data_IF_817969778641
#
_entry.id   IF_817969778641
#
_cell.length_a   1.000
_cell.length_b   1.000
_cell.length_c   1.000
_cell.angle_alpha   90.00
_cell.angle_beta   90.00
_cell.angle_gamma   90.00
#
_symmetry.space_group_name_H-M   'P 1'
#
loop_
_entity.id
_entity.type
_entity.pdbx_description
1 polymer ?
#
# COMPACT_ATOMS: atom_id res chain seq x y z
N UNK A 1 -0.27 19.35 -0.99
CA UNK A 1 0.42 19.59 -2.68
C UNK A 1 -0.46 20.83 -3.43
N UNK A 2 0.34 21.27 -3.72
CA UNK A 2 0.27 22.29 -4.33
C UNK A 2 -0.17 21.86 -6.11
N UNK A 3 -1.19 22.10 -6.50
CA UNK A 3 -1.51 21.32 -8.13
C UNK A 3 -0.91 21.98 -9.36
N UNK A 4 -0.71 23.39 -8.82
CA UNK A 4 0.45 23.82 -9.78
C UNK A 4 1.64 23.95 -9.89
N UNK A 5 2.13 22.91 -8.95
CA UNK A 5 3.66 23.25 -8.82
C UNK A 5 4.11 21.81 -9.13
N UNK A 6 5.40 21.51 -9.76
CA UNK A 6 5.91 21.16 -10.43
C UNK A 6 6.29 19.86 -9.59
N UNK A 7 6.40 19.30 -8.55
CA UNK A 7 6.08 17.55 -8.13
C UNK A 7 5.05 17.41 -8.43
N UNK A 8 3.64 18.11 -8.21
CA UNK A 8 2.41 17.49 -8.27
C UNK A 8 2.85 16.99 -9.93
N UNK A 9 2.85 17.93 -11.16
CA UNK A 9 3.20 17.54 -12.46
C UNK A 9 4.07 16.11 -12.51
N UNK A 10 4.91 15.94 -12.02
CA UNK A 10 6.35 14.66 -11.64
C UNK A 10 5.12 13.56 -11.45
N UNK A 11 4.52 13.61 -10.46
CA UNK A 11 3.57 12.56 -9.49
C UNK A 11 2.52 12.38 -10.66
N UNK A 12 1.97 13.14 -11.50
CA UNK A 12 0.42 13.32 -12.55
C UNK A 12 1.05 12.57 -13.39
N UNK A 13 2.22 12.93 -14.32
CA UNK A 13 2.86 12.22 -15.61
C UNK A 13 3.02 10.79 -14.83
N UNK A 14 3.92 10.37 -13.96
CA UNK A 14 4.07 9.01 -13.27
C UNK A 14 3.17 8.12 -13.34
N UNK A 15 1.78 8.58 -12.86
CA UNK A 15 0.35 7.74 -12.81
C UNK A 15 -0.01 8.16 -13.54
N UNK A 16 -0.32 8.77 -14.35
CA UNK A 16 -0.43 8.77 -16.00
C UNK A 16 -0.27 7.77 -17.07
N UNK A 17 1.50 7.71 -16.78
CA UNK A 17 1.99 7.29 -17.67
C UNK A 17 2.16 5.62 -17.25
N UNK A 18 2.45 5.28 -15.88
CA UNK A 18 2.32 4.00 -15.08
C UNK A 18 1.81 3.20 -15.28
N UNK A 19 0.41 4.38 -14.63
CA UNK A 19 -1.41 3.55 -14.20
C UNK A 19 -2.53 3.56 -15.24
N UNK A 20 -2.03 3.72 -16.43
CA UNK A 20 -2.82 3.52 -17.64
C UNK A 20 -3.52 2.27 -17.54
N UNK A 21 -4.53 1.96 -18.13
CA UNK A 21 -5.01 0.27 -18.19
C UNK A 21 -4.34 0.05 -19.61
N UNK A 22 -3.73 0.63 -20.69
CA UNK A 22 -3.29 0.05 -21.59
C UNK A 22 -1.61 1.05 -21.55
N UNK A 23 -1.23 1.39 -20.55
CA UNK A 23 0.41 2.16 -20.63
C UNK A 23 1.28 0.77 -21.20
N UNK A 24 1.81 1.54 -22.06
CA UNK A 24 3.14 1.02 -22.82
C UNK A 24 4.44 1.32 -22.16
N UNK A 25 4.83 1.85 -21.08
CA UNK A 25 6.05 1.95 -20.32
C UNK A 25 5.74 1.29 -18.61
N UNK A 26 4.20 0.96 -18.56
CA UNK A 26 4.55 -0.40 -17.25
C UNK A 26 5.09 -1.59 -17.42
N UNK A 27 6.28 -1.89 -17.20
CA UNK A 27 6.56 -3.88 -17.23
C UNK A 27 5.64 -4.84 -16.60
N UNK A 28 5.69 -5.90 -17.40
CA UNK A 28 5.21 -7.49 -17.01
C UNK A 28 5.11 -6.64 -15.65
N UNK A 29 6.19 -7.12 -14.92
CA UNK A 29 6.60 -7.25 -13.31
C UNK A 29 5.90 -6.18 -12.61
N UNK A 30 5.71 -4.78 -13.05
CA UNK A 30 5.08 -3.34 -12.24
C UNK A 30 3.42 -3.83 -12.51
N UNK A 31 3.00 -4.88 -13.66
CA UNK A 31 1.53 -5.11 -13.57
C UNK A 31 1.08 -6.29 -13.14
N UNK A 32 1.94 -7.24 -12.65
CA UNK A 32 1.90 -8.09 -11.63
C UNK A 32 2.01 -7.86 -10.37
N UNK A 33 2.62 -6.69 -10.01
CA UNK A 33 2.80 -6.41 -8.76
C UNK A 33 1.72 -5.54 -8.17
N UNK A 34 1.07 -4.81 -9.52
CA UNK A 34 -0.34 -4.02 -9.07
C UNK A 34 -1.37 -4.87 -8.71
N UNK A 35 -1.34 -6.12 -9.32
CA UNK A 35 -2.32 -6.97 -8.80
C UNK A 35 -1.94 -8.10 -8.32
N UNK A 36 -0.98 -8.20 -8.05
CA UNK A 36 -0.48 -8.79 -6.68
C UNK A 36 -1.13 -8.61 -5.20
N UNK A 37 -1.19 -6.96 -5.11
CA UNK A 37 -0.98 -6.52 -3.80
C UNK A 37 -3.04 -5.44 -4.09
N UNK A 38 -3.13 -6.64 -5.34
CA UNK A 38 -4.82 -5.52 -5.11
C UNK A 38 -5.50 -5.68 -3.83
N UNK A 39 -5.77 -6.86 -3.25
CA UNK A 39 -6.71 -6.55 -2.23
C UNK A 39 -8.04 -6.20 -1.81
N UNK A 40 -8.63 -6.35 -3.02
CA UNK A 40 -9.71 -5.58 -3.57
C UNK A 40 -11.09 -6.01 -2.06
N UNK A 41 -12.22 -5.58 -2.34
CA UNK A 41 -13.21 -5.63 -1.06
C UNK A 41 -13.97 -7.39 -1.12
N UNK A 42 -13.45 -8.02 -2.19
CA UNK A 42 -14.02 -9.27 -2.24
C UNK A 42 -12.18 -10.40 -1.84
N UNK A 43 -11.39 -9.97 -1.79
CA UNK A 43 -10.25 -10.69 -0.77
C UNK A 43 -10.61 -10.85 0.32
N UNK A 44 -9.27 -10.58 1.32
CA UNK A 44 -8.40 -10.44 2.76
C UNK A 44 -8.40 -9.11 2.95
N UNK A 45 -8.35 -8.28 2.30
CA UNK A 45 -7.87 -6.79 2.06
C UNK A 45 -6.42 -6.97 2.57
N UNK A 46 -6.04 -5.59 2.29
CA UNK A 46 -4.57 -5.37 2.98
C UNK A 46 -4.37 -5.60 4.26
N UNK A 47 -4.92 -5.34 5.55
CA UNK A 47 -4.42 -5.70 6.75
C UNK A 47 -4.87 -7.30 6.70
N UNK A 48 -5.69 -8.05 6.76
CA UNK A 48 -5.42 -9.57 6.35
C UNK A 48 -4.02 -9.84 5.56
N UNK A 49 -3.96 -9.54 4.19
CA UNK A 49 -2.44 -9.56 3.52
C UNK A 49 -0.99 -9.79 4.71
N UNK A 50 -1.20 -8.45 5.00
CA UNK A 50 -0.48 -8.59 6.02
C UNK A 50 -0.41 -9.68 7.77
N UNK A 51 -1.44 -10.20 7.94
CA UNK A 51 -1.75 -11.07 8.87
C UNK A 51 -1.06 -12.58 8.02
N UNK A 52 -1.48 -12.84 6.80
CA UNK A 52 -0.69 -14.09 6.14
C UNK A 52 0.65 -13.70 6.52
N UNK A 53 1.12 -12.90 5.68
CA UNK A 53 2.83 -13.09 5.70
C UNK A 53 2.96 -12.83 7.41
N UNK A 54 2.75 -12.27 8.51
CA UNK A 54 2.85 -12.70 9.62
C UNK A 54 2.85 -13.93 10.12
N UNK A 55 2.17 -14.64 10.03
CA UNK A 55 1.83 -16.04 10.00
C UNK A 55 2.88 -17.08 9.66
N UNK A 56 3.13 -16.47 7.99
CA UNK A 56 4.13 -17.36 7.86
C UNK A 56 5.80 -17.04 8.43
N UNK A 57 6.06 -15.91 8.21
CA UNK A 57 7.49 -15.61 8.80
C UNK A 57 7.63 -15.71 10.17
N UNK A 58 6.27 -16.13 11.24
CA UNK A 58 6.39 -16.52 12.65
C UNK A 58 6.49 -17.60 13.14
N UNK A 59 6.13 -18.60 12.19
CA UNK A 59 5.83 -20.28 12.38
C UNK A 59 6.79 -20.55 12.32
N UNK A 60 7.95 -20.73 11.62
CA UNK A 60 9.40 -21.27 12.44
C UNK A 60 10.19 -20.44 13.44
N UNK A 61 9.64 -20.29 14.69
CA UNK A 61 10.46 -19.32 15.34
C UNK A 61 10.12 -19.61 16.65
N UNK A 62 10.09 -21.34 16.65
CA UNK A 62 9.54 -21.26 18.18
C UNK A 62 8.92 -20.25 19.36
N UNK A 63 8.12 -20.15 18.97
CA UNK A 63 7.14 -18.64 19.95
C UNK A 63 6.54 -19.83 20.54
N UNK A 64 5.79 -19.59 21.88
CA UNK A 64 5.34 -20.07 22.72
C UNK A 64 4.04 -19.58 22.60
N UNK A 65 2.44 -19.86 23.09
CA UNK A 65 1.72 -19.96 22.61
C UNK A 65 1.23 -18.43 22.84
N UNK A 66 1.76 -17.80 24.31
CA UNK A 66 1.38 -16.70 24.84
C UNK A 66 2.11 -15.74 24.10
N UNK A 67 3.48 -15.75 23.05
CA UNK A 67 4.29 -15.31 22.63
C UNK A 67 3.41 -15.26 21.13
N UNK A 68 3.01 -15.65 21.06
CA UNK A 68 2.16 -15.84 19.17
C UNK A 68 0.86 -15.24 19.59
N UNK A 69 -0.10 -15.48 20.76
CA UNK A 69 -0.89 -14.52 20.83
C UNK A 69 -0.62 -12.87 20.99
N UNK A 70 0.45 -12.50 21.79
CA UNK A 70 0.96 -11.20 21.49
C UNK A 70 1.38 -11.11 20.35
N UNK A 71 1.95 -11.61 19.79
CA UNK A 71 2.60 -11.21 18.49
C UNK A 71 1.38 -10.76 17.53
N UNK A 72 0.20 -11.69 17.42
CA UNK A 72 -1.20 -11.63 16.29
C UNK A 72 -1.62 -10.64 16.94
N UNK A 73 -1.98 -10.32 18.29
CA UNK A 73 -2.36 -9.31 18.99
C UNK A 73 -2.06 -7.86 19.03
N UNK A 74 -0.73 -7.73 18.69
CA UNK A 74 0.28 -6.72 18.23
C UNK A 74 -0.25 -6.07 17.27
N UNK A 75 0.11 -7.06 15.81
CA UNK A 75 -0.14 -6.86 14.76
C UNK A 75 -1.46 -6.58 14.38
N UNK A 76 -2.39 -7.14 14.61
CA UNK A 76 -4.44 -6.47 14.68
C UNK A 76 -4.26 -5.33 15.06
N UNK A 77 -3.80 -5.02 16.52
CA UNK A 77 -4.12 -3.53 16.89
C UNK A 77 -3.57 -2.76 15.99
N UNK A 78 -2.03 -2.84 15.50
CA UNK A 78 -1.28 -2.07 14.56
C UNK A 78 -2.22 -1.52 13.57
N UNK A 79 -2.55 -2.74 12.64
CA UNK A 79 -3.28 -2.57 11.85
C UNK A 79 -4.63 -1.68 11.21
N UNK A 80 -5.39 -2.08 12.69
CA UNK A 80 -6.34 -1.44 13.66
C UNK A 80 -6.23 0.02 13.20
N UNK A 81 -5.27 0.49 14.45
CA UNK A 81 -4.52 1.84 14.36
C UNK A 81 -4.45 2.59 13.03
N UNK A 82 -3.57 1.60 12.17
CA UNK A 82 -3.38 2.38 10.40
C UNK A 82 -4.50 2.48 9.91
N UNK A 83 -5.33 1.50 10.34
CA UNK A 83 -6.84 1.93 9.46
C UNK A 83 -7.72 3.30 9.62
N UNK A 84 -7.58 3.28 11.06
CA UNK A 84 -8.29 4.97 11.88
C UNK A 84 -7.57 5.92 11.35
N UNK A 85 -6.22 6.13 11.23
CA UNK A 85 -5.48 6.99 10.79
C UNK A 85 -5.43 7.35 9.68
N UNK A 86 -5.55 6.27 8.43
CA UNK A 86 -5.46 6.10 6.85
C UNK A 86 -6.79 7.01 6.77
N UNK A 87 -8.44 6.30 7.53
CA UNK A 87 -9.33 6.91 6.99
C UNK A 87 -9.71 8.17 7.47
N UNK A 88 -9.36 8.59 8.46
CA UNK A 88 -9.48 10.16 9.32
C UNK A 88 -8.87 10.51 8.26
N UNK A 89 -7.36 10.80 7.83
CA UNK A 89 -6.45 11.30 6.75
C UNK A 89 -7.78 12.00 5.53
N UNK A 90 -8.17 10.25 5.14
CA UNK A 90 -8.58 11.15 3.68
C UNK A 90 -10.19 11.87 3.47
N UNK A 91 -11.13 11.24 4.62
CA UNK A 91 -11.95 12.21 4.93
C UNK A 91 -11.04 13.82 4.97
N UNK A 92 -10.75 13.78 5.72
CA UNK A 92 -10.37 14.94 5.93
C UNK A 92 -9.77 16.02 5.40
N UNK A 93 -9.00 15.80 4.31
CA UNK A 93 -8.12 16.09 3.28
C UNK A 93 -8.62 16.36 2.07
N UNK A 94 -9.45 15.16 1.55
CA UNK A 94 -10.73 14.89 0.18
C UNK A 94 -9.73 14.77 -0.48
N UNK A 95 -8.43 14.21 -1.12
CA UNK A 95 -7.61 14.89 -1.87
C UNK A 95 -8.68 13.84 -3.38
N UNK A 96 -8.12 14.13 -4.61
CA UNK A 96 -8.86 13.43 -5.79
C UNK A 96 -8.11 12.52 -6.33
N UNK A 97 -8.65 11.21 -6.43
CA UNK A 97 -8.11 10.08 -7.28
C UNK A 97 -7.44 10.55 -8.61
N UNK A 98 -6.43 9.52 -9.14
CA UNK A 98 -6.14 10.03 -10.41
C UNK A 98 -6.86 9.67 -11.79
N UNK A 99 -7.53 8.63 -11.44
CA UNK A 99 -8.29 8.68 -12.51
C UNK A 99 -9.28 9.86 -12.85
N UNK A 100 -10.25 10.36 -11.41
CA UNK A 100 -10.87 11.97 -11.84
C UNK A 100 -9.87 13.17 -12.39
N UNK A 101 -9.34 13.20 -11.69
CA UNK A 101 -8.00 14.26 -12.18
C UNK A 101 -7.91 14.29 -13.37
N UNK A 102 -7.43 13.17 -13.83
CA UNK A 102 -7.08 12.62 -15.24
C UNK A 102 -7.89 13.04 -16.28
N UNK A 103 -9.30 12.54 -15.96
CA UNK A 103 -10.10 12.63 -16.72
C UNK A 103 -11.13 14.00 -17.19
N UNK A 104 -11.31 14.69 -16.13
CA UNK A 104 -11.77 15.94 -15.90
C UNK A 104 -11.43 16.76 -14.85
N UNK A 105 -10.18 16.47 -14.38
CA UNK A 105 -9.38 18.26 -13.42
C UNK A 105 -8.56 18.79 -14.36
N UNK A 106 -8.11 17.85 -14.73
CA UNK A 106 -6.09 18.80 -15.31
C UNK A 106 -6.47 20.00 -15.17
N UNK A 107 -7.47 20.55 -16.78
CA UNK A 107 -7.24 21.99 -16.85
C UNK A 107 -7.92 22.69 -16.02
N UNK A 108 -7.78 22.62 -14.64
CA UNK A 108 -8.49 23.34 -13.45
C UNK A 108 -7.34 23.37 -12.51
N UNK A 109 -6.41 23.06 -12.25
CA UNK A 109 -5.37 23.00 -11.43
C UNK A 109 -4.41 23.94 -12.59
N UNK A 110 -4.39 24.63 -13.38
CA UNK A 110 -3.94 26.16 -13.57
C UNK A 110 -2.20 25.37 -13.60
N UNK A 111 -2.13 24.43 -13.81
CA UNK A 111 -0.67 24.24 -13.93
C UNK A 111 0.29 24.17 -14.97
N UNK A 112 1.20 24.56 -14.72
CA UNK A 112 2.02 25.08 -16.63
C UNK A 112 2.94 24.16 -17.15
N UNK A 113 2.62 22.93 -16.58
CA UNK A 113 3.58 22.14 -17.14
C UNK A 113 2.74 21.46 -18.36
N UNK A 114 2.74 21.01 -19.25
CA UNK A 114 2.39 20.18 -20.42
C UNK A 114 1.95 18.75 -20.07
N UNK A 115 2.73 18.53 -18.97
CA UNK A 115 2.09 16.74 -18.59
C UNK A 115 0.96 16.61 -18.29
N UNK A 116 0.31 17.75 -17.13
CA UNK A 116 -0.62 17.97 -17.01
C UNK A 116 -1.66 18.37 -17.60
N UNK A 117 -2.18 17.67 -18.33
CA UNK A 117 -3.61 17.33 -19.80
C UNK A 117 -4.48 16.76 -19.24
N UNK A 118 -5.50 16.73 -20.01
CA UNK A 118 -6.36 16.39 -19.78
C UNK A 118 -6.79 14.77 -20.99
N UNK A 119 -7.30 13.80 -20.05
CA UNK A 119 -7.40 12.44 -21.08
C UNK A 119 -8.87 11.91 -20.67
N UNK A 120 -9.64 12.61 -21.61
CA UNK A 120 -11.04 12.22 -20.92
C UNK A 120 -11.01 10.30 -21.33
N UNK A 121 -10.44 9.58 -22.08
CA UNK A 121 -10.64 8.22 -22.29
C UNK A 121 -9.28 7.54 -21.64
N UNK A 122 -8.41 8.17 -20.37
CA UNK A 122 -7.33 7.80 -19.71
C UNK A 122 -8.61 6.51 -18.56
N UNK A 123 -8.07 5.46 -18.33
CA UNK A 123 -8.48 4.48 -17.32
C UNK A 123 -7.51 4.09 -16.27
N UNK A 124 -7.77 3.83 -14.82
CA UNK A 124 -6.78 3.01 -13.88
C UNK A 124 -6.72 1.58 -14.54
N UNK A 125 -5.37 1.16 -14.28
CA UNK A 125 -4.85 -0.12 -14.36
C UNK A 125 -6.27 -1.55 -13.40
N UNK A 126 -5.93 -0.71 -12.59
CA UNK A 126 -7.51 -1.53 -11.44
C UNK A 126 -8.26 -0.84 -10.85
N UNK A 127 -9.55 -1.12 -10.65
CA UNK A 127 -10.61 -0.92 -10.19
C UNK A 127 -9.87 0.56 -9.21
N UNK A 128 -10.15 1.79 -9.38
CA UNK A 128 -10.21 2.83 -8.81
C UNK A 128 -11.41 3.17 -7.34
N UNK A 129 -10.65 3.20 -5.98
CA UNK A 129 -11.52 2.85 -5.14
C UNK A 129 -12.08 4.30 -4.53
N UNK A 130 -13.71 3.65 -4.05
CA UNK A 130 -14.74 4.87 -4.01
C UNK A 130 -14.67 5.84 -3.11
N UNK A 131 -13.31 6.08 -2.22
CA UNK A 131 -13.08 7.07 -1.31
C UNK A 131 -11.82 8.11 -1.89
N UNK A 132 -11.50 9.10 -1.01
CA UNK A 132 -10.19 10.20 -1.01
C UNK A 132 -9.22 8.84 -1.06
N UNK A 133 -8.36 10.04 -2.03
CA UNK A 133 -6.77 8.97 -2.56
C UNK A 133 -5.48 9.15 -0.99
N UNK A 134 -5.66 10.99 -0.42
CA UNK A 134 -4.76 10.69 0.44
C UNK A 134 -5.11 10.24 2.26
N UNK A 135 -4.64 9.50 2.44
CA UNK A 135 -3.05 8.54 2.58
C UNK A 135 -3.26 7.10 1.88
N UNK A 136 -2.40 6.91 1.46
CA UNK A 136 -2.30 5.14 0.53
C UNK A 136 -2.96 4.46 1.57
N UNK A 137 -4.37 3.81 1.94
CA UNK A 137 -4.19 2.52 2.78
C UNK A 137 -3.20 1.44 2.72
N UNK A 138 -3.05 1.26 1.01
CA UNK A 138 -1.87 0.17 1.27
C UNK A 138 -0.55 -0.22 2.00
N UNK A 139 -0.40 1.66 1.10
CA UNK A 139 1.15 1.84 2.08
C UNK A 139 1.21 1.93 3.51
N UNK A 140 -0.10 2.42 4.43
CA UNK A 140 -0.29 2.73 6.01
C UNK A 140 0.15 1.15 6.35
N UNK A 141 -0.90 0.45 5.92
CA UNK A 141 -0.96 -0.90 6.22
C UNK A 141 0.25 -1.69 6.21
N UNK A 142 0.76 -1.97 5.12
CA UNK A 142 2.14 -2.44 4.58
C UNK A 142 3.38 -2.06 5.60
N UNK A 143 3.30 -0.78 5.71
CA UNK A 143 4.54 0.02 6.72
C UNK A 143 4.04 -0.13 7.97
N UNK A 144 3.26 -0.35 8.62
CA UNK A 144 2.88 -0.67 9.94
C UNK A 144 3.04 -1.89 9.91
N UNK A 145 1.92 -3.14 8.91
CA UNK A 145 2.47 -4.48 9.59
C UNK A 145 4.03 -5.19 9.41
N UNK A 146 4.76 -4.47 8.30
CA UNK A 146 6.22 -4.65 8.28
C UNK A 146 6.53 -4.40 9.23
N UNK A 147 6.98 -3.06 10.01
CA UNK A 147 7.50 -2.58 10.78
C UNK A 147 7.16 -3.15 12.25
N UNK A 148 5.69 -3.75 12.24
CA UNK A 148 5.27 -4.46 13.48
C UNK A 148 6.21 -5.74 13.45
N UNK A 149 6.21 -6.49 12.59
CA UNK A 149 6.64 -8.07 12.42
C UNK A 149 8.37 -7.83 12.30
N UNK A 150 8.83 -6.55 12.46
CA UNK A 150 10.31 -6.72 12.30
C UNK A 150 10.48 -6.15 14.25
N UNK A 151 10.14 -5.95 14.68
CA UNK A 151 9.92 -5.30 15.79
C UNK A 151 9.96 -6.59 17.02
N UNK A 152 8.97 -7.41 16.34
CA UNK A 152 8.19 -8.81 17.17
C UNK A 152 9.66 -9.55 16.45
N UNK A 153 10.29 -9.80 15.26
CA UNK A 153 11.32 -10.14 15.38
C UNK A 153 13.09 -9.57 15.09
N UNK A 154 12.96 -9.00 15.78
CA UNK A 154 14.29 -8.04 16.24
C UNK A 154 15.02 -7.28 14.63
N UNK A 155 14.72 -7.68 13.80
CA UNK A 155 14.86 -6.93 12.46
C UNK A 155 14.23 -7.41 11.25
N UNK A 156 14.53 -6.16 10.21
CA UNK A 156 14.05 -6.12 9.03
C UNK A 156 14.30 -7.58 8.25
N UNK A 157 15.46 -7.85 8.13
CA UNK A 157 16.40 -8.40 6.87
C UNK A 157 15.58 -10.08 7.33
N UNK A 158 14.50 -10.11 6.03
CA UNK A 158 14.04 -11.39 6.72
C UNK A 158 13.37 -12.12 4.98
N UNK A 159 13.93 -13.45 4.58
CA UNK A 159 14.13 -13.72 3.53
C UNK A 159 12.58 -14.59 3.19
N UNK A 160 11.58 -14.41 2.12
CA UNK A 160 10.40 -14.96 2.52
C UNK A 160 9.64 -15.21 0.98
N UNK A 161 8.72 -15.50 0.61
CA UNK A 161 8.12 -15.76 -0.55
C UNK A 161 6.46 -15.81 -0.27
N UNK A 162 6.00 -15.05 -1.02
CA UNK A 162 4.34 -15.23 -0.90
C UNK A 162 3.42 -15.24 -2.46
N UNK A 163 2.42 -16.00 -1.90
CA UNK A 163 1.41 -16.36 -2.81
C UNK A 163 0.52 -15.12 -3.02
N UNK A 164 -0.01 -14.39 -3.68
CA UNK A 164 -1.19 -13.46 -3.58
C UNK A 164 -2.48 -14.61 -2.56
N UNK A 165 -3.16 -13.80 -1.49
CA UNK A 165 -4.40 -13.94 -1.16
C UNK A 165 -5.92 -14.13 -2.70
N UNK A 166 -5.40 -13.22 -3.39
CA UNK A 166 -6.41 -12.87 -4.76
C UNK A 166 -6.40 -13.87 -5.78
N UNK A 167 -5.40 -14.80 -5.92
CA UNK A 167 -5.06 -15.85 -6.70
C UNK A 167 -6.46 -16.67 -6.47
N UNK A 168 -7.25 -16.96 -6.04
CA UNK A 168 -8.68 -17.42 -5.63
C UNK A 168 -9.86 -16.81 -6.25
N UNK A 169 -9.73 -15.43 -6.90
CA UNK A 169 -10.61 -14.14 -7.60
C UNK A 169 -9.78 -14.61 -8.72
N UNK A 170 -8.36 -13.74 -8.76
CA UNK A 170 -7.53 -13.98 -10.04
C UNK A 170 -6.74 -14.93 -10.35
N UNK A 171 -7.77 -15.53 -11.23
CA UNK A 171 -7.18 -17.03 -12.08
C UNK A 171 -5.31 -16.82 -12.56
N UNK A 172 -5.13 -15.84 -13.18
CA UNK A 172 -4.11 -14.98 -13.67
C UNK A 172 -2.52 -14.98 -12.44
N UNK A 173 -2.72 -15.05 -11.15
CA UNK A 173 -2.62 -14.70 -10.26
C UNK A 173 -1.92 -16.42 -9.20
N UNK A 174 -2.98 -17.24 -9.96
CA UNK A 174 -2.00 -18.59 -9.67
C UNK A 174 -1.03 -18.94 -9.78
N UNK A 175 -0.59 -19.64 -9.42
CA UNK A 175 1.64 -20.27 -9.15
C UNK A 175 1.92 -18.71 -9.30
N UNK A 176 1.82 -17.50 -9.28
CA UNK A 176 2.32 -16.29 -8.73
C UNK A 176 2.93 -16.27 -7.53
N UNK A 177 4.69 -16.60 -7.22
CA UNK A 177 5.23 -16.18 -6.47
C UNK A 177 5.95 -15.08 -5.78
N UNK A 178 6.19 -13.86 -5.13
CA UNK A 178 6.90 -13.28 -5.09
C UNK A 178 8.15 -13.54 -4.12
N UNK A 179 8.90 -12.95 -4.11
CA UNK A 179 9.71 -13.10 -3.23
C UNK A 179 10.92 -11.85 -2.67
N UNK A 180 11.23 -11.62 -1.45
CA UNK A 180 11.56 -10.84 -0.72
C UNK A 180 12.68 -11.09 0.33
N UNK A 181 13.37 -10.02 0.79
CA UNK A 181 14.95 -9.92 0.83
C UNK A 181 14.60 -9.33 2.31
N UNK A 182 13.47 -8.39 2.52
CA UNK A 182 12.92 -7.62 3.81
C UNK A 182 11.88 -7.97 3.93
N UNK A 183 11.32 -7.00 4.87
CA UNK A 183 9.85 -6.72 5.28
C UNK A 183 9.07 -5.53 4.75
N UNK A 184 10.57 -4.39 4.86
CA UNK A 184 10.11 -2.98 4.30
C UNK A 184 10.11 -3.18 2.87
N UNK A 185 10.75 -4.09 2.11
CA UNK A 185 11.03 -3.93 0.54
C UNK A 185 9.68 -4.85 0.27
N UNK A 186 8.75 -5.75 0.94
CA UNK A 186 7.84 -6.13 0.65
C UNK A 186 6.39 -4.92 0.67
N UNK A 187 6.49 -3.89 1.63
CA UNK A 187 5.73 -2.97 2.06
C UNK A 187 6.07 -2.09 0.72
N UNK A 188 7.26 -1.90 0.55
CA UNK A 188 7.52 -0.03 -0.38
C UNK A 188 6.48 -0.95 -2.12
N UNK A 189 6.69 -2.50 -2.09
CA UNK A 189 6.36 -2.71 -3.12
C UNK A 189 4.82 -3.03 -3.28
N UNK A 190 3.97 -3.30 -2.07
CA UNK A 190 3.05 -2.95 -1.68
C UNK A 190 1.99 -1.38 -2.13
N UNK A 191 3.05 -0.55 -1.46
CA UNK A 191 2.93 0.63 -1.66
C UNK A 191 2.81 0.96 -3.23
N UNK A 192 3.59 0.74 -3.73
CA UNK A 192 4.16 1.19 -5.28
C UNK A 192 3.32 0.02 -6.30
N UNK A 193 2.47 -1.00 -5.98
CA UNK A 193 1.84 -1.70 -6.73
C UNK A 193 0.07 -0.35 -7.21
N UNK A 194 0.20 -0.20 -5.91
CA UNK A 194 -0.94 1.37 -5.88
C UNK A 194 -0.43 2.34 -7.33
N UNK A 195 0.31 3.12 -7.16
CA UNK A 195 1.30 3.81 -8.53
C UNK A 195 1.21 2.81 -10.30
N UNK A 196 1.31 1.61 -9.46
CA UNK A 196 1.20 0.93 -10.91
C UNK A 196 -0.07 0.76 -11.25
N UNK A 197 -0.84 0.55 -10.42
CA UNK A 197 -2.77 0.47 -10.85
C UNK A 197 -3.51 1.57 -10.95
N UNK A 198 -2.61 2.72 -10.62
CA UNK A 198 -3.50 3.81 -11.87
C UNK A 198 -3.88 4.78 -10.28
N UNK A 199 -4.02 4.01 -9.41
CA UNK A 199 -5.26 4.60 -8.24
C UNK A 199 -4.58 5.69 -7.25
N UNK A 200 -3.03 5.82 -6.77
CA UNK A 200 -2.78 6.74 -5.38
C UNK A 200 -1.52 7.51 -6.32
N UNK A 201 -1.26 8.73 -5.95
CA UNK A 201 -0.08 9.54 -5.77
C UNK A 201 0.93 9.13 -5.54
N UNK A 202 1.94 9.21 -5.90
CA UNK A 202 3.52 8.97 -5.02
C UNK A 202 3.56 9.43 -3.65
N UNK A 203 3.07 10.65 -3.32
CA UNK A 203 2.95 11.38 -2.16
C UNK A 203 2.35 10.61 -1.25
N UNK A 204 1.01 10.05 -1.83
CA UNK A 204 0.16 9.19 -0.71
C UNK A 204 0.92 7.88 -0.05
N UNK A 205 1.44 7.13 -1.31
CA UNK A 205 2.22 6.25 -0.83
C UNK A 205 3.89 6.89 -0.13
N UNK A 206 4.47 7.87 0.06
CA UNK A 206 5.39 8.26 0.51
C UNK A 206 5.16 8.13 2.36
N UNK A 207 3.95 9.64 2.18
CA UNK A 207 3.99 9.91 3.47
C UNK A 207 2.73 8.72 4.53
N UNK A 208 2.08 7.61 3.34
CA UNK A 208 1.63 6.75 4.47
C UNK A 208 3.31 5.53 4.74
N UNK A 209 3.86 5.50 4.30
CA UNK A 209 4.79 4.45 4.73
C UNK A 209 5.62 5.24 6.29
N UNK A 210 5.56 6.60 6.36
CA UNK A 210 6.13 7.44 7.36
C UNK A 210 5.11 7.40 8.41
N UNK A 211 3.86 7.21 8.14
CA UNK A 211 2.90 7.49 9.29
C UNK A 211 2.48 5.77 9.91
N UNK A 212 2.79 4.52 8.78
CA UNK A 212 2.66 3.16 9.42
C UNK A 212 3.81 3.04 9.94
N UNK A 213 4.85 3.41 9.94
CA UNK A 213 6.30 3.30 10.74
C UNK A 213 6.01 3.51 12.08
N UNK A 214 5.18 4.87 12.29
CA UNK A 214 5.36 5.81 13.37
C UNK A 214 4.46 4.98 14.28
N UNK A 215 3.31 4.87 13.53
CA UNK A 215 2.00 3.43 14.30
C UNK A 215 2.32 2.56 15.02
N UNK A 216 3.00 1.58 13.76
CA UNK A 216 3.69 0.73 14.51
C UNK A 216 5.13 0.57 15.78
N UNK A 217 5.83 1.91 15.75
CA UNK A 217 6.57 2.10 16.49
C UNK A 217 5.71 2.54 18.07
N UNK A 218 5.05 3.50 17.87
CA UNK A 218 4.06 3.39 18.91
C UNK A 218 3.58 2.73 19.76
N UNK A 219 2.65 1.44 18.83
CA UNK A 219 1.98 0.35 19.42
C UNK A 219 3.02 -0.52 20.08
N UNK A 220 3.97 -0.99 19.33
CA UNK A 220 5.50 -1.76 19.90
C UNK A 220 5.63 -1.25 21.10
N UNK A 221 5.76 -0.06 21.45
CA UNK A 221 6.39 0.83 22.78
C UNK A 221 5.23 0.62 23.81
N UNK A 222 4.12 0.87 23.81
CA UNK A 222 3.03 0.73 24.68
C UNK A 222 2.28 -0.18 25.14
N UNK A 223 2.17 -1.34 24.06
CA UNK A 223 1.48 -2.80 24.02
C UNK A 223 1.66 -3.80 24.40
N UNK A 224 0.89 -4.38 25.24
CA UNK A 224 1.53 -5.60 26.05
C UNK A 224 2.75 -5.44 26.70
N UNK A 225 3.16 -4.42 27.35
CA UNK A 225 4.54 -4.42 27.90
C UNK A 225 4.43 -5.30 29.00
N UNK A 226 6.01 -6.23 29.15
CA UNK A 226 6.05 -7.31 30.40
C UNK A 226 5.83 -6.36 31.50
N UNK A 227 4.94 -6.88 32.45
CA UNK A 227 5.20 -6.05 34.04
C UNK A 227 6.74 -6.23 34.42
N UNK A 228 7.28 -5.10 35.04
CA UNK A 228 8.41 -5.32 35.37
C UNK A 228 7.89 -5.33 37.22
#
# INVERSE_FOLDING_TARGET
HDPAGPEFAREFDQVRVLGAADSRERTADQSEIAMFWEDGPWGITPPGHYMLIAIQVLQDRNLSFVEWARAMALIGMTQCDASIQAWDTKYRYDVIRPETAIRHRAPKFDNPDPRVERDSQWRSYIPTPEFPSYTSGHSTFGAAGARMIAHILGTDQVNFSHQSPAQVLWPRLRDITRHWTSLSQAADENGMSRIYGGVHWMRDHLVAMEAGKAIADHAHARYFRRRV
#
